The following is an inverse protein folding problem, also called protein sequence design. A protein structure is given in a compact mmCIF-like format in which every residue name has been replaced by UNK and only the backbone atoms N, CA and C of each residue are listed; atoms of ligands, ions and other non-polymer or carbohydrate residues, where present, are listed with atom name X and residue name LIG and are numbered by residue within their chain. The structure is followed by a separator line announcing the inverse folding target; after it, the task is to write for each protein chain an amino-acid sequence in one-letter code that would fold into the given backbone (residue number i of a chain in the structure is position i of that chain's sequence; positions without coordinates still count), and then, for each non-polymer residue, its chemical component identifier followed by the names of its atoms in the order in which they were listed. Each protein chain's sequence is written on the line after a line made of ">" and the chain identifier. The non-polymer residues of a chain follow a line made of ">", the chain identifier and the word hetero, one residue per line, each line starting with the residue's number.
data_IF_402521340172
#
_entry.id   IF_402521340172
#
_cell.length_a   1.000
_cell.length_b   1.000
_cell.length_c   1.000
_cell.angle_alpha   90.00
_cell.angle_beta   90.00
_cell.angle_gamma   90.00
#
_symmetry.space_group_name_H-M   'P 1'
#
loop_
_entity.id
_entity.type
_entity.pdbx_description
1 polymer ?
#
# COMPACT_ATOMS: atom_id res chain seq x y z
N UNK A 1 40.78 14.03 -70.67
CA UNK A 1 38.88 14.74 -70.70
C UNK A 1 38.26 13.58 -69.73
N UNK A 2 38.08 12.07 -70.29
CA UNK A 2 37.39 10.80 -69.62
C UNK A 2 37.98 10.42 -68.73
N UNK A 3 39.19 10.66 -68.02
CA UNK A 3 40.01 10.71 -67.00
C UNK A 3 39.63 11.42 -65.27
N UNK A 4 39.24 12.51 -65.83
CA UNK A 4 39.00 12.89 -64.88
C UNK A 4 36.88 13.12 -64.54
N UNK A 5 36.39 13.18 -65.78
CA UNK A 5 35.02 12.61 -65.72
C UNK A 5 35.28 11.03 -64.67
N UNK A 6 35.83 10.58 -65.14
CA UNK A 6 36.09 8.84 -64.66
C UNK A 6 36.35 9.10 -63.14
N UNK A 7 36.92 9.89 -62.89
CA UNK A 7 37.29 11.11 -61.06
C UNK A 7 36.11 11.29 -60.42
N UNK A 8 35.38 12.19 -61.29
CA UNK A 8 34.13 12.44 -60.82
C UNK A 8 32.98 11.84 -60.18
N UNK A 9 32.72 10.66 -61.47
CA UNK A 9 31.61 9.70 -60.60
C UNK A 9 32.52 8.47 -59.72
N UNK A 10 33.93 8.08 -60.12
CA UNK A 10 34.41 7.57 -59.06
C UNK A 10 34.10 8.50 -57.39
N UNK A 11 34.45 9.46 -57.42
CA UNK A 11 34.18 9.95 -55.86
C UNK A 11 32.74 9.77 -55.50
N UNK A 12 31.74 10.26 -56.56
CA UNK A 12 30.48 10.01 -56.14
C UNK A 12 29.75 8.46 -55.63
N UNK A 13 30.65 7.14 -56.45
CA UNK A 13 29.96 6.18 -55.98
C UNK A 13 30.80 6.04 -55.21
N UNK A 14 32.02 6.29 -54.22
CA UNK A 14 32.73 6.51 -52.96
C UNK A 14 31.74 6.62 -51.67
N UNK A 15 31.49 8.20 -51.94
CA UNK A 15 30.26 9.07 -51.36
C UNK A 15 29.09 8.13 -51.17
N UNK A 16 28.56 7.05 -52.03
CA UNK A 16 27.64 6.71 -51.91
C UNK A 16 27.59 5.04 -51.12
N UNK A 17 29.04 4.42 -51.15
CA UNK A 17 29.19 3.32 -50.86
C UNK A 17 29.40 3.97 -48.85
N UNK A 18 30.19 4.79 -48.49
CA UNK A 18 30.28 5.29 -47.77
C UNK A 18 28.46 5.53 -46.88
N UNK A 19 27.63 6.07 -47.32
CA UNK A 19 26.25 6.72 -47.08
C UNK A 19 25.49 5.88 -46.42
N UNK A 20 26.06 4.05 -47.16
CA UNK A 20 24.93 2.83 -47.16
C UNK A 20 25.82 2.25 -45.80
N UNK A 21 27.09 2.33 -45.64
CA UNK A 21 28.14 1.85 -44.61
C UNK A 21 27.45 2.58 -43.45
N UNK A 22 27.61 3.50 -43.40
CA UNK A 22 27.49 4.77 -42.34
C UNK A 22 25.71 4.24 -41.83
N UNK A 23 24.76 4.31 -42.71
CA UNK A 23 23.50 4.01 -42.70
C UNK A 23 23.26 3.09 -41.53
N UNK A 24 23.83 2.32 -42.14
CA UNK A 24 23.98 0.61 -41.80
C UNK A 24 24.05 0.56 -40.54
N UNK A 25 25.31 0.97 -40.58
CA UNK A 25 25.86 0.54 -39.04
C UNK A 25 24.99 1.65 -37.92
N UNK A 26 24.72 2.86 -38.27
CA UNK A 26 23.76 3.75 -37.14
C UNK A 26 22.38 2.64 -36.59
N UNK A 27 21.76 2.14 -37.75
CA UNK A 27 20.83 1.23 -37.81
C UNK A 27 21.01 0.17 -37.04
N UNK A 28 22.33 -0.40 -36.67
CA UNK A 28 22.48 -1.95 -36.13
C UNK A 28 22.95 -1.25 -34.61
N UNK A 29 23.48 -0.76 -34.57
CA UNK A 29 23.87 0.41 -33.37
C UNK A 29 22.38 0.63 -33.17
N UNK A 30 21.42 1.08 -33.26
CA UNK A 30 20.07 1.28 -32.84
C UNK A 30 19.30 0.39 -32.13
N UNK A 31 19.28 -0.75 -33.45
CA UNK A 31 18.54 -1.90 -32.97
C UNK A 31 19.17 -2.62 -31.76
N UNK A 32 20.47 -2.98 -31.72
CA UNK A 32 21.15 -3.27 -30.30
C UNK A 32 21.06 -3.05 -29.44
N UNK A 33 20.93 -1.35 -29.12
CA UNK A 33 20.12 -0.62 -28.02
C UNK A 33 18.74 -0.82 -27.88
N UNK A 34 17.85 -0.78 -28.48
CA UNK A 34 16.55 -1.23 -28.21
C UNK A 34 16.47 -2.84 -27.83
N UNK A 35 16.88 -3.49 -28.29
CA UNK A 35 17.08 -5.08 -27.77
C UNK A 35 17.36 -4.79 -26.51
N UNK A 36 18.21 -4.41 -25.86
CA UNK A 36 19.32 -4.72 -24.81
C UNK A 36 18.17 -3.93 -23.56
N UNK A 37 17.60 -2.90 -24.25
CA UNK A 37 16.67 -1.85 -23.00
C UNK A 37 15.75 -2.51 -23.14
N UNK A 38 14.92 -3.64 -24.28
CA UNK A 38 13.78 -4.15 -24.22
C UNK A 38 14.31 -5.34 -23.18
N UNK A 39 14.84 -5.69 -23.13
CA UNK A 39 15.11 -7.26 -22.01
C UNK A 39 16.01 -6.51 -20.71
N UNK A 40 16.28 -5.21 -20.52
CA UNK A 40 15.85 -4.77 -19.21
C UNK A 40 14.92 -4.37 -18.83
N UNK A 41 13.76 -3.96 -19.64
CA UNK A 41 12.75 -3.69 -19.09
C UNK A 41 11.47 -4.97 -19.08
N UNK A 42 11.84 -5.79 -19.20
CA UNK A 42 10.96 -7.19 -19.03
C UNK A 42 11.91 -7.85 -18.00
N UNK A 43 12.76 -7.77 -18.01
CA UNK A 43 13.14 -8.30 -16.00
C UNK A 43 12.79 -7.13 -15.04
N UNK A 44 12.86 -5.87 -15.34
CA UNK A 44 12.58 -5.08 -14.16
C UNK A 44 10.53 -5.53 -14.33
N UNK A 45 9.96 -5.73 -15.19
CA UNK A 45 8.75 -6.22 -15.05
C UNK A 45 8.77 -7.67 -14.72
N UNK A 46 9.04 -8.57 -14.91
CA UNK A 46 9.16 -9.82 -14.22
C UNK A 46 9.39 -9.78 -13.17
N UNK A 47 10.50 -8.85 -12.12
CA UNK A 47 10.49 -8.94 -10.79
C UNK A 47 9.86 -7.81 -10.01
N UNK A 48 8.77 -7.47 -10.65
CA UNK A 48 7.17 -6.76 -10.19
C UNK A 48 6.06 -7.90 -10.35
N UNK A 49 6.57 -8.99 -10.55
CA UNK A 49 5.55 -10.37 -10.86
C UNK A 49 4.97 -9.90 -11.90
N UNK A 50 5.01 -9.47 -13.34
CA UNK A 50 4.29 -9.34 -14.46
C UNK A 50 3.65 -10.22 -14.73
N UNK A 51 3.56 -11.74 -14.76
CA UNK A 51 3.22 -13.32 -15.55
C UNK A 51 1.78 -12.79 -14.30
N UNK A 52 1.97 -12.80 -13.27
CA UNK A 52 0.92 -13.01 -12.21
C UNK A 52 -0.60 -11.33 -12.78
N UNK A 53 0.04 -10.45 -13.22
CA UNK A 53 -0.93 -9.42 -13.52
C UNK A 53 -1.17 -8.51 -14.99
N UNK A 54 -0.25 -8.82 -15.49
CA UNK A 54 -0.23 -8.82 -17.04
C UNK A 54 0.38 -9.77 -18.26
N UNK A 55 0.25 -11.11 -17.96
CA UNK A 55 0.76 -12.09 -19.18
C UNK A 55 0.72 -11.62 -20.23
N UNK A 56 -0.48 -11.30 -21.01
CA UNK A 56 -0.81 -11.33 -21.87
C UNK A 56 -0.07 -9.77 -22.72
N UNK A 57 0.74 -8.72 -21.65
CA UNK A 57 1.45 -7.67 -22.36
C UNK A 57 2.65 -8.13 -22.55
N UNK A 58 3.07 -9.13 -21.63
CA UNK A 58 4.57 -9.58 -21.89
C UNK A 58 4.87 -10.24 -23.29
N UNK A 59 3.32 -11.14 -22.97
CA UNK A 59 3.77 -11.85 -24.57
C UNK A 59 3.41 -11.03 -25.96
N UNK A 60 2.60 -10.01 -25.78
CA UNK A 60 2.46 -9.43 -26.90
C UNK A 60 4.51 -8.35 -27.20
N UNK A 61 4.72 -8.09 -26.35
CA UNK A 61 6.10 -7.52 -26.16
C UNK A 61 7.25 -8.51 -27.00
N UNK A 62 6.95 -9.82 -26.52
CA UNK A 62 7.81 -10.90 -27.26
C UNK A 62 7.86 -11.42 -28.35
N UNK A 63 6.34 -11.06 -29.13
CA UNK A 63 5.72 -11.43 -30.50
C UNK A 63 6.34 -10.37 -31.39
N UNK A 64 6.27 -9.02 -30.65
CA UNK A 64 7.13 -7.94 -31.74
C UNK A 64 8.44 -8.00 -32.20
N UNK A 65 9.06 -8.59 -30.73
CA UNK A 65 10.19 -8.45 -30.81
C UNK A 65 10.54 -9.68 -31.83
N UNK A 66 9.76 -11.16 -31.57
CA UNK A 66 9.78 -12.32 -32.39
C UNK A 66 10.16 -11.40 -33.77
N UNK A 67 8.77 -10.93 -34.43
CA UNK A 67 8.13 -10.24 -35.69
C UNK A 67 9.44 -9.56 -36.26
N UNK A 68 9.65 -8.38 -35.38
CA UNK A 68 11.08 -7.28 -35.73
C UNK A 68 12.22 -8.20 -36.33
N UNK A 69 12.81 -9.28 -35.40
CA UNK A 69 13.76 -10.10 -35.14
C UNK A 69 13.65 -10.86 -36.91
N UNK A 70 12.29 -11.25 -36.99
CA UNK A 70 12.09 -11.79 -38.44
C UNK A 70 12.64 -10.73 -40.02
N UNK A 71 11.81 -9.94 -39.69
CA UNK A 71 12.74 -8.59 -40.47
C UNK A 71 13.69 -8.17 -40.48
N UNK A 72 14.18 -8.39 -39.69
CA UNK A 72 15.55 -7.48 -39.60
C UNK A 72 16.68 -9.05 -39.95
N UNK A 73 16.26 -9.90 -40.11
CA UNK A 73 17.11 -11.20 -40.86
C UNK A 73 17.07 -11.35 -42.25
N UNK A 74 15.49 -10.36 -42.72
CA UNK A 74 15.15 -10.39 -43.96
C UNK A 74 16.31 -9.17 -44.79
N UNK A 75 16.81 -8.48 -43.87
CA UNK A 75 17.06 -7.05 -44.50
C UNK A 75 16.79 -5.92 -44.50
N UNK A 76 15.33 -6.23 -44.09
CA UNK A 76 14.49 -4.95 -43.90
C UNK A 76 14.72 -4.21 -42.62
N UNK A 77 15.42 -3.70 -42.84
CA UNK A 77 16.05 -2.69 -41.54
C UNK A 77 14.79 -1.95 -40.55
N UNK A 78 14.49 -1.18 -41.66
CA UNK A 78 13.78 0.13 -41.22
C UNK A 78 12.31 -0.17 -40.79
N UNK A 79 11.50 -1.30 -41.11
CA UNK A 79 10.91 -1.85 -40.41
C UNK A 79 10.65 -2.95 -38.98
N UNK A 80 12.03 -3.41 -39.66
CA UNK A 80 12.28 -4.54 -37.93
C UNK A 80 12.80 -2.58 -36.83
N UNK A 81 13.29 -1.74 -37.29
CA UNK A 81 13.36 -1.13 -36.29
C UNK A 81 12.60 -0.76 -35.87
N UNK A 82 11.14 -0.26 -36.71
CA UNK A 82 9.90 0.49 -36.35
C UNK A 82 9.21 -0.49 -35.41
N UNK A 83 9.31 -1.64 -35.51
CA UNK A 83 9.18 -2.85 -35.03
C UNK A 83 9.54 -2.99 -33.60
N UNK A 84 11.12 -3.08 -33.30
CA UNK A 84 11.52 -3.07 -31.98
C UNK A 84 11.29 -1.42 -31.59
N UNK A 85 11.09 -0.90 -31.62
CA UNK A 85 10.57 0.78 -31.01
C UNK A 85 9.16 0.28 -30.47
N UNK A 86 8.14 -0.25 -31.52
CA UNK A 86 6.84 -0.73 -31.06
C UNK A 86 7.10 -1.61 -29.50
N UNK A 87 7.76 -2.62 -29.38
CA UNK A 87 8.48 -3.44 -28.73
C UNK A 87 8.64 -2.93 -27.16
N UNK A 88 9.66 -2.46 -27.79
CA UNK A 88 10.34 -0.89 -26.66
C UNK A 88 9.19 -0.24 -25.70
N UNK A 89 8.34 0.46 -26.41
CA UNK A 89 7.15 1.25 -26.03
C UNK A 89 6.53 0.54 -25.27
N UNK A 90 5.85 -0.68 -25.66
CA UNK A 90 5.42 -2.00 -24.77
C UNK A 90 6.09 -2.55 -23.57
N UNK A 91 7.18 -2.59 -23.70
CA UNK A 91 7.80 -3.13 -22.47
C UNK A 91 8.00 -2.19 -21.48
N UNK A 92 8.32 -0.94 -21.94
CA UNK A 92 8.18 0.43 -20.73
C UNK A 92 6.60 0.22 -20.31
N UNK A 93 6.14 0.51 -20.94
CA UNK A 93 4.62 0.18 -20.66
C UNK A 93 4.38 -0.83 -19.76
N UNK A 94 4.83 -2.16 -19.92
CA UNK A 94 4.41 -3.28 -19.28
C UNK A 94 5.23 -3.57 -17.76
N UNK A 95 6.32 -2.84 -17.76
CA UNK A 95 6.88 -2.24 -17.03
C UNK A 95 6.36 -1.31 -15.55
N UNK A 96 5.55 -0.43 -16.21
CA UNK A 96 4.95 0.53 -15.17
C UNK A 96 3.71 -0.21 -14.70
N UNK A 97 3.34 -0.80 -15.80
CA UNK A 97 1.82 -1.37 -15.47
C UNK A 97 1.85 -2.76 -13.93
N UNK A 98 3.43 -3.28 -14.55
CA UNK A 98 3.93 -4.13 -13.13
C UNK A 98 4.03 -4.06 -12.22
N UNK A 99 4.61 -2.85 -11.99
CA UNK A 99 4.85 -2.16 -10.87
C UNK A 99 3.55 -1.57 -10.10
N UNK A 100 2.75 -0.75 -10.82
CA UNK A 100 1.31 -0.10 -10.50
C UNK A 100 0.48 -1.37 -9.55
N UNK A 101 0.29 -2.44 -10.54
CA UNK A 101 -0.27 -3.70 -10.29
C UNK A 101 0.13 -4.29 -8.53
N UNK A 102 1.63 -4.46 -8.26
CA UNK A 102 2.04 -5.06 -7.32
C UNK A 102 2.01 -3.76 -6.34
N UNK A 103 1.91 -2.45 -6.76
CA UNK A 103 1.76 -1.70 -5.70
C UNK A 103 0.53 -1.74 -5.01
N UNK A 104 -0.69 -1.79 -5.75
CA UNK A 104 -2.15 -2.17 -5.46
C UNK A 104 -2.52 -2.95 -4.47
N UNK A 105 -2.50 -4.03 -5.29
CA UNK A 105 -2.17 -5.60 -4.65
C UNK A 105 -1.39 -5.81 -3.13
N UNK A 106 -0.33 -5.05 -3.07
CA UNK A 106 0.43 -5.06 -2.15
C UNK A 106 -0.41 -3.70 -0.35
N UNK A 107 -1.03 -2.86 -1.30
CA UNK A 107 -2.07 -1.64 -0.68
C UNK A 107 -2.80 -2.49 -0.11
N UNK A 108 -4.18 -3.33 -0.86
CA UNK A 108 -5.25 -3.89 -0.92
C UNK A 108 -4.83 -4.97 0.27
N UNK A 109 -4.12 -6.07 0.27
CA UNK A 109 -3.68 -6.53 1.67
C UNK A 109 -3.69 -6.26 2.45
N UNK A 110 -3.07 -4.69 2.92
CA UNK A 110 -2.81 -4.26 3.81
C UNK A 110 -3.73 -3.59 4.68
N UNK A 111 -4.41 -2.83 3.81
CA UNK A 111 -5.94 -2.16 3.93
C UNK A 111 -6.80 -3.59 4.74
N UNK A 112 -7.18 -4.31 3.77
CA UNK A 112 -7.93 -5.89 4.02
C UNK A 112 -7.52 -6.12 5.57
N UNK A 113 -6.44 -6.30 5.63
CA UNK A 113 -5.66 -7.18 7.15
C UNK A 113 -5.97 -6.22 7.89
N UNK A 114 -5.53 -4.97 8.10
CA UNK A 114 -6.36 -3.70 8.91
C UNK A 114 -7.78 -3.67 9.28
N UNK A 115 -8.69 -3.93 8.04
CA UNK A 115 -9.97 -3.62 8.70
C UNK A 115 -10.45 -5.00 9.03
N UNK A 116 -9.61 -6.11 9.04
CA UNK A 116 -10.24 -7.04 9.66
C UNK A 116 -9.96 -6.89 11.22
N UNK A 117 -8.57 -6.28 11.08
CA UNK A 117 -8.01 -6.40 12.81
C UNK A 117 -8.89 -5.31 13.85
N UNK A 118 -9.55 -4.12 13.32
CA UNK A 118 -10.55 -3.25 13.20
C UNK A 118 -11.83 -3.69 13.58
N UNK A 119 -12.07 -4.68 12.64
CA UNK A 119 -13.56 -4.99 12.78
C UNK A 119 -13.64 -6.08 14.43
N UNK A 120 -12.48 -7.04 14.55
CA UNK A 120 -11.89 -7.90 15.89
C UNK A 120 -12.43 -6.59 16.93
N UNK A 121 -10.83 -5.40 16.92
CA UNK A 121 -11.24 -4.73 17.99
C UNK A 121 -12.52 -4.13 18.15
N UNK A 122 -13.26 -3.48 17.46
CA UNK A 122 -14.84 -3.31 17.72
C UNK A 122 -15.44 -4.09 18.36
N UNK A 123 -14.86 -5.70 18.59
CA UNK A 123 -15.89 -6.46 19.25
C UNK A 123 -15.01 -6.84 20.33
N UNK A 124 -13.86 -6.28 20.88
CA UNK A 124 -13.45 -6.05 21.92
C UNK A 124 -13.79 -5.43 23.37
N UNK A 125 -14.43 -5.49 24.01
CA UNK A 125 -14.91 -4.63 25.24
C UNK A 125 -13.69 -4.09 26.04
N UNK A 126 -13.19 -2.73 26.56
CA UNK A 126 -12.83 -2.12 27.07
C UNK A 126 -13.15 -2.07 28.27
N UNK A 127 -12.78 -2.38 29.48
CA UNK A 127 -12.76 -1.78 30.66
C UNK A 127 -12.22 -0.84 31.22
N UNK A 128 -12.39 0.51 31.19
CA UNK A 128 -12.25 1.83 31.98
C UNK A 128 -12.90 2.16 32.90
N UNK A 129 -12.31 3.08 34.26
CA UNK A 129 -13.35 3.25 35.33
C UNK A 129 -13.79 2.45 35.88
N UNK A 130 -13.97 1.21 35.87
CA UNK A 130 -14.85 0.15 36.31
C UNK A 130 -15.97 -0.38 35.66
N UNK A 131 -16.24 0.51 34.49
CA UNK A 131 -17.11 0.48 33.77
C UNK A 131 -16.67 -0.40 32.00
N UNK A 132 -17.64 -1.42 31.74
CA UNK A 132 -17.50 -2.39 30.38
C UNK A 132 -17.91 -1.33 29.72
N UNK A 133 -17.13 -0.75 28.68
CA UNK A 133 -16.97 0.07 27.64
C UNK A 133 -16.91 -1.04 26.51
N UNK A 134 -17.63 -1.18 25.93
CA UNK A 134 -18.23 -1.49 24.27
C UNK A 134 -18.20 -0.43 23.13
N UNK A 135 -16.69 -0.44 22.31
CA UNK A 135 -17.08 0.72 20.86
C UNK A 135 -17.57 0.39 20.40
N UNK A 136 -17.86 1.22 19.70
CA UNK A 136 -19.17 1.11 18.65
C UNK A 136 -19.06 0.36 17.66
N UNK A 137 -19.78 -1.07 17.57
CA UNK A 137 -19.89 -2.15 16.35
C UNK A 137 -18.95 -0.47 15.00
N UNK A 138 -18.38 -1.42 13.96
CA UNK A 138 -17.62 -0.85 13.20
C UNK A 138 -17.75 -1.20 12.04
N UNK A 139 -18.06 -1.04 10.80
CA UNK A 139 -17.99 -1.78 9.56
C UNK A 139 -17.57 -0.86 8.26
N UNK A 140 -16.25 -1.24 8.47
CA UNK A 140 -15.52 -0.44 7.04
C UNK A 140 -16.18 -1.18 6.08
N UNK A 141 -16.46 -1.98 5.47
CA UNK A 141 -16.96 -2.93 4.02
C UNK A 141 -17.78 -2.05 3.64
N UNK A 142 -18.77 -1.60 4.63
CA UNK A 142 -19.97 0.01 4.34
C UNK A 142 -19.42 0.53 3.61
N UNK A 143 -18.47 1.22 4.43
CA UNK A 143 -17.83 2.45 4.04
C UNK A 143 -17.26 2.09 2.07
N UNK A 144 -16.41 1.00 2.10
CA UNK A 144 -15.94 0.52 0.97
C UNK A 144 -16.83 0.59 -0.19
N UNK A 145 -18.19 -0.30 -0.34
CA UNK A 145 -19.13 -0.28 -0.99
C UNK A 145 -19.98 1.02 -1.03
N UNK A 146 -20.17 1.70 -0.16
CA UNK A 146 -20.65 3.14 -0.64
C UNK A 146 -19.71 4.26 -1.33
N UNK A 147 -18.79 3.95 -1.31
CA UNK A 147 -17.49 4.93 -1.91
C UNK A 147 -17.94 4.46 -3.07
N UNK A 148 -17.20 3.10 -3.88
CA UNK A 148 -17.25 2.26 -5.09
C UNK A 148 -18.97 2.40 -6.05
N UNK A 149 -20.11 2.40 -4.94
CA UNK A 149 -21.20 2.81 -5.61
C UNK A 149 -21.31 4.14 -6.07
N UNK A 150 -20.46 5.42 -5.48
CA UNK A 150 -20.44 6.97 -5.62
C UNK A 150 -19.69 6.76 -7.01
N UNK A 151 -18.57 5.73 -6.69
CA UNK A 151 -17.47 5.84 -8.71
C UNK A 151 -18.36 5.94 -9.54
N UNK A 152 -18.60 4.23 -9.12
CA UNK A 152 -19.49 4.12 -10.85
C UNK A 152 -20.98 4.94 -11.09
N UNK A 153 -21.06 5.71 -10.22
CA UNK A 153 -22.08 6.99 -10.65
C UNK A 153 -21.39 7.93 -11.23
N UNK A 154 -20.46 8.44 -10.86
CA UNK A 154 -19.81 9.43 -11.42
C UNK A 154 -19.05 9.29 -12.68
N UNK A 155 -18.92 7.46 -13.05
CA UNK A 155 -17.91 7.24 -14.26
C UNK A 155 -19.38 6.61 -15.09
N UNK A 156 -20.45 6.41 -14.97
CA UNK A 156 -21.76 6.76 -15.85
C UNK A 156 -21.57 7.35 -17.26
N UNK A 157 -20.81 8.73 -16.84
CA UNK A 157 -20.80 9.80 -18.40
C UNK A 157 -19.60 9.95 -18.76
N UNK A 158 -20.11 8.50 -19.88
CA UNK A 158 -19.21 8.39 -21.01
C UNK A 158 -18.91 9.05 -22.18
N UNK A 159 -19.37 10.63 -21.53
CA UNK A 159 -18.86 11.04 -23.29
C UNK A 159 -18.04 12.67 -22.56
N UNK A 160 -17.39 12.84 -23.43
CA UNK A 160 -16.29 14.08 -23.02
C UNK A 160 -16.69 15.06 -22.98
N UNK A 161 -15.55 15.60 -21.58
CA UNK A 161 -15.12 16.95 -22.08
C UNK A 161 -13.57 17.11 -21.64
N UNK A 162 -13.35 17.72 -22.54
CA UNK A 162 -12.14 18.25 -22.73
C UNK A 162 -11.70 19.90 -21.90
N UNK A 163 -11.07 19.78 -20.78
CA UNK A 163 -10.99 21.18 -19.97
C UNK A 163 -9.12 21.39 -20.13
N UNK A 164 -8.74 22.10 -21.57
CA UNK A 164 -7.59 22.73 -21.36
C UNK A 164 -7.70 23.51 -20.24
N UNK A 165 -6.46 23.89 -20.23
CA UNK A 165 -5.96 25.35 -19.07
C UNK A 165 -7.00 26.16 -18.67
N UNK A 166 -6.08 25.46 -16.98
CA UNK A 166 -7.14 26.26 -15.57
C UNK A 166 -5.62 26.59 -15.07
N UNK A 167 -4.55 27.49 -15.28
CA UNK A 167 -3.68 28.33 -14.58
C UNK A 167 -4.85 28.48 -13.35
N UNK A 168 -5.30 27.87 -12.48
CA UNK A 168 -5.60 27.74 -11.34
C UNK A 168 -4.38 26.93 -10.21
N UNK A 169 -3.60 27.44 -10.00
CA UNK A 169 -2.90 26.85 -8.91
C UNK A 169 -3.73 26.89 -7.43
N UNK A 170 -4.69 26.06 -7.30
CA UNK A 170 -5.35 26.37 -6.02
C UNK A 170 -4.06 25.42 -5.11
N UNK A 171 -3.00 26.26 -4.09
CA UNK A 171 -2.76 25.69 -3.06
C UNK A 171 -3.62 24.58 -2.62
N UNK A 172 -3.99 23.11 -2.26
CA UNK A 172 -4.06 22.89 -1.60
C UNK A 172 -3.51 23.05 -0.11
N UNK A 173 -3.84 24.04 0.68
CA UNK A 173 -3.20 24.10 1.57
C UNK A 173 -3.37 23.08 2.86
N UNK A 174 -1.80 22.47 2.92
CA UNK A 174 -2.21 21.49 3.99
C UNK A 174 -2.28 21.84 5.40
N UNK A 175 -3.29 22.56 5.62
CA UNK A 175 -3.78 23.23 7.07
C UNK A 175 -3.97 21.86 7.82
N UNK A 176 -2.43 21.11 8.51
CA UNK A 176 -2.86 20.70 9.55
C UNK A 176 -1.33 20.43 10.16
N UNK A 177 -0.30 21.46 10.14
CA UNK A 177 0.81 21.47 11.44
C UNK A 177 0.16 22.22 12.28
N UNK A 178 0.06 21.11 12.89
CA UNK A 178 -0.19 21.82 14.50
C UNK A 178 1.30 20.88 14.91
N UNK A 179 2.17 22.07 15.18
CA UNK A 179 3.04 22.50 15.82
C UNK A 179 3.25 21.28 17.07
N UNK A 180 3.71 20.21 17.54
CA UNK A 180 4.44 19.38 18.52
C UNK A 180 4.88 20.32 19.07
N UNK A 181 3.64 21.58 20.21
CA UNK A 181 4.07 22.52 21.35
C UNK A 181 3.91 21.12 21.88
N UNK A 182 5.09 20.99 22.65
CA UNK A 182 5.34 20.54 24.54
C UNK A 182 4.62 21.40 25.34
N UNK A 183 3.64 20.86 25.07
CA UNK A 183 2.28 21.50 26.39
C UNK A 183 2.73 20.88 27.62
N UNK A 184 3.93 21.34 28.58
CA UNK A 184 4.24 21.17 29.48
C UNK A 184 2.60 21.86 30.60
N UNK A 185 2.07 20.93 31.19
CA UNK A 185 1.34 20.98 32.27
C UNK A 185 0.00 21.15 31.78
N UNK A 186 -1.13 20.03 31.67
CA UNK A 186 -2.21 19.91 32.12
C UNK A 186 -2.77 18.15 32.38
N UNK A 187 -2.74 17.94 33.66
CA UNK A 187 -3.72 17.06 33.82
C UNK A 187 -4.62 17.18 34.16
N UNK A 188 -5.97 17.29 33.88
CA UNK A 188 -6.75 16.22 34.42
C UNK A 188 -7.82 15.17 33.72
N UNK A 189 -7.44 13.66 33.42
CA UNK A 189 -8.49 12.92 32.77
C UNK A 189 -8.12 11.92 31.94
N UNK A 190 -7.50 10.58 32.94
CA UNK A 190 -6.80 9.76 31.89
C UNK A 190 -8.11 8.67 31.82
N UNK A 191 -9.67 9.29 31.58
CA UNK A 191 -11.30 8.66 30.99
C UNK A 191 -11.38 8.82 29.49
N UNK A 192 -10.65 8.98 28.72
CA UNK A 192 -10.92 9.14 27.44
C UNK A 192 -9.40 9.02 26.43
N UNK A 193 -8.69 8.55 26.75
CA UNK A 193 -7.66 8.07 25.99
C UNK A 193 -7.40 7.56 25.11
N UNK A 194 -8.35 6.27 25.52
CA UNK A 194 -8.30 4.84 24.53
C UNK A 194 -9.18 4.38 23.81
N UNK A 195 -10.31 5.24 23.98
CA UNK A 195 -11.39 5.04 22.57
C UNK A 195 -10.90 5.84 21.23
N UNK A 196 -10.56 6.63 22.00
CA UNK A 196 -9.77 8.08 20.51
C UNK A 196 -8.58 7.11 20.35
N UNK A 197 -8.43 6.21 20.40
CA UNK A 197 -7.64 5.72 19.88
C UNK A 197 -8.04 4.71 18.63
N UNK A 198 -9.16 4.07 19.12
CA UNK A 198 -9.75 2.99 18.24
C UNK A 198 -10.36 4.41 16.89
N UNK A 199 -10.82 5.52 17.74
CA UNK A 199 -11.67 6.48 16.82
C UNK A 199 -10.66 6.89 15.44
N UNK A 200 -9.48 7.02 16.00
CA UNK A 200 -8.22 8.03 15.49
C UNK A 200 -7.76 6.57 14.34
N UNK A 201 -7.87 5.41 14.80
CA UNK A 201 -7.31 4.32 14.26
C UNK A 201 -8.37 4.04 12.65
N UNK A 202 -9.77 4.30 13.09
CA UNK A 202 -10.97 4.18 11.83
C UNK A 202 -10.26 5.39 10.72
N UNK A 203 -10.46 6.43 11.61
CA UNK A 203 -10.00 7.88 10.42
C UNK A 203 -9.32 7.97 9.85
N UNK A 204 -7.72 7.37 10.07
CA UNK A 204 -6.77 7.54 9.42
C UNK A 204 -6.94 6.43 8.49
N UNK A 205 -7.58 5.39 9.03
CA UNK A 205 -8.03 3.87 7.12
C UNK A 205 -8.70 4.65 6.41
N UNK A 206 -9.77 5.23 6.73
CA UNK A 206 -10.41 5.79 5.77
C UNK A 206 -9.81 6.90 4.86
N UNK A 207 -9.13 7.57 5.62
CA UNK A 207 -8.11 9.11 4.72
C UNK A 207 -6.89 7.66 4.08
N UNK A 208 -6.81 7.11 4.64
CA UNK A 208 -5.72 5.75 3.44
C UNK A 208 -6.63 5.29 2.55
N UNK A 209 -7.78 5.22 2.78
CA UNK A 209 -8.94 4.64 1.48
C UNK A 209 -8.68 5.48 0.37
N UNK A 210 -9.36 6.56 0.48
CA UNK A 210 -9.25 7.47 0.25
C UNK A 210 -7.84 8.04 -0.72
N UNK A 211 -7.01 8.00 -0.95
CA UNK A 211 -5.97 8.02 -0.68
C UNK A 211 -5.28 6.99 -1.61
N UNK A 212 -5.78 5.83 -1.57
CA UNK A 212 -5.59 4.78 -2.81
C UNK A 212 -6.82 5.04 -3.68
N UNK A 213 -7.86 5.01 -3.43
CA UNK A 213 -8.06 5.55 -4.63
C UNK A 213 -7.83 6.76 -5.95
N UNK A 214 -7.18 7.62 -5.17
CA UNK A 214 -6.48 8.81 -5.98
C UNK A 214 -5.08 7.77 -6.31
N UNK A 215 -4.94 6.61 -6.33
CA UNK A 215 -3.72 5.72 -6.55
C UNK A 215 -2.21 6.54 -5.96
N UNK A 216 -2.79 7.15 -4.72
CA UNK A 216 -1.28 7.53 -4.60
C UNK A 216 -1.24 6.14 -3.05
N UNK A 217 -0.47 5.44 -3.66
CA UNK A 217 -0.27 4.06 -2.58
C UNK A 217 0.89 4.74 -1.42
N UNK A 218 1.38 5.28 -1.99
CA UNK A 218 2.51 5.28 -0.68
C UNK A 218 1.63 6.33 0.65
N UNK A 219 1.07 7.40 0.14
CA UNK A 219 0.49 7.92 1.09
C UNK A 219 -0.68 6.85 1.52
N UNK A 220 -1.28 6.13 0.65
CA UNK A 220 -1.91 5.20 1.71
C UNK A 220 -1.52 4.25 2.77
N UNK A 221 -0.75 3.74 1.88
CA UNK A 221 0.44 2.37 2.99
C UNK A 221 1.14 3.35 4.20
N UNK A 222 1.45 4.61 4.62
CA UNK A 222 1.68 5.28 5.35
C UNK A 222 0.55 5.66 6.33
N UNK A 223 -0.63 5.89 6.08
CA UNK A 223 -1.85 6.53 6.81
C UNK A 223 -2.25 4.53 7.37
N UNK A 224 -2.45 3.40 6.52
CA UNK A 224 -2.72 1.83 7.20
C UNK A 224 -1.82 1.47 8.47
N UNK A 225 -0.71 1.81 8.06
CA UNK A 225 0.94 2.04 9.00
C UNK A 225 0.31 2.74 10.27
N UNK A 226 0.32 3.96 10.34
CA UNK A 226 -0.28 4.66 11.32
C UNK A 226 -1.35 4.08 11.95
N UNK A 227 -2.31 4.16 11.20
CA UNK A 227 -3.52 3.39 11.94
C UNK A 227 -3.36 2.11 12.51
N UNK A 228 -2.57 1.23 12.35
CA UNK A 228 -2.33 -0.35 12.12
C UNK A 228 -1.71 0.08 14.17
N UNK A 229 -0.75 1.44 14.10
CA UNK A 229 -0.11 1.70 15.28
C UNK A 229 -1.43 2.02 16.53
N UNK A 230 -1.90 3.11 15.67
CA UNK A 230 -3.01 3.30 17.13
C UNK A 230 -3.97 2.15 17.16
N UNK A 231 -4.05 0.92 16.82
CA UNK A 231 -4.69 -0.08 16.87
C UNK A 231 -4.30 -0.95 17.59
N UNK A 232 -2.70 -0.97 17.41
CA UNK A 232 -2.03 -2.21 18.47
C UNK A 232 -2.04 -1.73 19.98
N UNK A 233 -1.85 0.40 20.21
CA UNK A 233 -1.80 0.71 21.45
C UNK A 233 -3.11 0.95 22.18
N UNK A 234 -4.31 0.50 21.39
CA UNK A 234 -6.00 0.01 21.43
C UNK A 234 -5.96 -1.62 21.63
N UNK A 235 -5.06 -2.38 21.24
CA UNK A 235 -5.13 -3.95 21.57
C UNK A 235 -4.18 -4.28 22.70
N UNK A 236 -2.79 -3.27 23.27
CA UNK A 236 -2.75 -3.57 24.35
C UNK A 236 -3.26 -2.77 25.50
N UNK A 237 -4.29 -2.13 25.34
CA UNK A 237 -5.40 -1.37 26.52
C UNK A 237 -6.21 -2.36 27.02
N UNK A 238 -6.35 -3.09 25.75
CA UNK A 238 -7.95 -3.96 25.44
C UNK A 238 -8.19 -5.11 25.99
N UNK A 239 -7.04 -5.63 26.79
CA UNK A 239 -6.77 -7.11 26.89
C UNK A 239 -6.97 -6.87 28.49
N UNK A 240 -7.74 -7.03 28.78
CA UNK A 240 -7.90 -7.84 30.50
C UNK A 240 -9.03 -8.76 30.52
N UNK A 241 -8.96 -10.00 30.32
CA UNK A 241 -10.24 -10.41 30.84
C UNK A 241 -11.11 -10.52 32.18
N UNK A 242 -12.25 -10.52 31.84
CA UNK A 242 -13.18 -9.88 33.08
C UNK A 242 -13.48 -11.24 34.01
N UNK A 243 -12.81 -11.13 34.86
CA UNK A 243 -12.45 -12.88 36.15
C UNK A 243 -14.18 -11.69 37.13
N UNK A 244 -15.27 -12.85 37.08
CA UNK A 244 -15.94 -12.03 37.80
C UNK A 244 -15.67 -13.42 39.58
N UNK A 245 -15.30 -12.48 40.34
CA UNK A 245 -15.14 -12.95 41.77
C UNK A 245 -15.89 -13.58 42.37
N UNK A 246 -16.19 -14.94 42.23
CA UNK A 246 -17.38 -15.93 42.90
C UNK A 246 -16.90 -16.14 44.71
N UNK A 247 -18.37 -16.43 45.28
CA UNK A 247 -17.82 -16.56 47.06
C UNK A 247 -16.84 -17.88 46.95
N UNK A 248 -15.84 -17.83 47.55
CA UNK A 248 -15.07 -18.40 48.37
C UNK A 248 -13.49 -18.38 46.80
N UNK A 249 -12.95 -17.64 45.80
CA UNK A 249 -12.32 -17.47 45.17
C UNK A 249 -11.38 -16.63 45.80
N UNK A 250 -10.02 -16.54 45.51
CA UNK A 250 -9.03 -15.67 45.96
C UNK A 250 -8.34 -15.30 45.02
N UNK A 251 -7.23 -14.17 45.11
CA UNK A 251 -6.36 -13.86 44.26
C UNK A 251 -5.09 -14.75 43.96
N UNK A 252 -4.92 -15.85 44.86
CA UNK A 252 -4.07 -16.90 44.87
C UNK A 252 -4.50 -17.81 43.79
N UNK A 253 -6.21 -18.39 44.25
CA UNK A 253 -6.48 -19.36 43.73
C UNK A 253 -7.07 -19.02 41.83
N UNK A 254 -7.33 -17.50 41.77
CA UNK A 254 -7.82 -17.02 40.27
C UNK A 254 -5.90 -17.35 39.38
N UNK A 255 -5.39 -16.98 39.97
CA UNK A 255 -3.98 -16.61 39.32
C UNK A 255 -2.78 -18.38 39.34
N UNK A 256 -3.93 -19.31 40.06
CA UNK A 256 -3.62 -20.65 39.83
C UNK A 256 -4.34 -21.54 38.78
N UNK A 257 -5.67 -20.90 38.87
CA UNK A 257 -6.90 -21.21 37.36
C UNK A 257 -6.12 -20.59 36.01
N UNK A 258 -6.04 -19.26 36.10
CA UNK A 258 -6.51 -18.68 34.77
C UNK A 258 -4.21 -19.04 34.30
N UNK A 259 -3.44 -18.56 35.03
CA UNK A 259 -2.14 -18.44 34.40
C UNK A 259 -1.28 -19.75 34.47
N UNK A 260 -2.06 -21.04 35.07
CA UNK A 260 -1.38 -21.52 35.85
C UNK A 260 -0.39 -21.98 36.73
N UNK A 261 0.31 -20.35 37.62
CA UNK A 261 1.06 -20.12 38.36
C UNK A 261 0.31 -19.69 39.66
N UNK A 262 0.76 -19.69 40.65
CA UNK A 262 -0.35 -19.30 41.44
C UNK A 262 0.71 -17.96 42.12
N UNK A 263 1.82 -17.74 42.19
CA UNK A 263 2.76 -16.63 41.94
C UNK A 263 2.63 -15.84 41.30
N UNK A 264 1.42 -15.06 40.70
CA UNK A 264 1.23 -14.36 39.57
C UNK A 264 0.09 -13.65 39.98
N UNK A 265 0.07 -13.96 41.57
CA UNK A 265 -1.60 -13.13 42.28
C UNK A 265 -1.27 -11.12 42.28
N UNK A 266 0.17 -11.20 42.72
CA UNK A 266 0.42 -9.15 42.52
C UNK A 266 0.20 -8.87 41.43
N UNK A 267 0.37 -9.77 40.50
CA UNK A 267 0.48 -9.00 39.16
C UNK A 267 -1.16 -8.89 38.95
N UNK A 268 -2.10 -9.51 39.10
CA UNK A 268 -3.42 -9.29 39.34
C UNK A 268 -3.86 -7.88 40.12
N UNK A 269 -3.31 -8.05 41.32
CA UNK A 269 -3.61 -6.96 42.48
C UNK A 269 -3.19 -5.97 41.96
N UNK A 270 -2.02 -5.55 41.32
CA UNK A 270 -1.14 -4.39 40.85
C UNK A 270 -2.09 -3.72 39.54
N UNK A 271 -2.93 -4.90 38.69
CA UNK A 271 -3.67 -4.30 37.53
C UNK A 271 -5.04 -3.25 38.31
N UNK A 272 -5.15 -4.13 39.56
CA UNK A 272 -6.71 -3.61 39.96
C UNK A 272 -6.01 -2.76 40.79
N UNK A 273 -5.22 -2.43 42.07
CA UNK A 273 -5.48 -1.17 42.77
C UNK A 273 -6.55 -0.28 42.97
N UNK A 274 -7.08 -0.18 42.14
CA UNK A 274 -7.90 1.38 42.38
C UNK A 274 -8.93 0.58 42.90
N UNK A 275 -9.40 -0.41 42.76
CA UNK A 275 -10.52 -1.63 43.12
C UNK A 275 -10.37 -2.06 44.56
N UNK A 276 -9.43 -2.73 44.77
CA UNK A 276 -8.57 -4.27 45.56
C UNK A 276 -7.16 -3.24 46.31
N UNK A 277 -7.79 -2.26 47.40
CA UNK A 277 -6.79 -1.58 47.92
C UNK A 277 -5.54 -2.72 49.12
N UNK A 278 -6.78 -3.31 49.49
CA UNK A 278 -6.20 -4.18 50.25
C UNK A 278 -6.55 -5.86 49.53
N UNK A 279 -5.61 -6.72 49.29
CA UNK A 279 -5.29 -7.58 48.62
C UNK A 279 -6.23 -8.98 49.12
N UNK A 280 -6.16 -8.69 50.60
CA UNK A 280 -6.67 -9.84 51.47
C UNK A 280 -8.06 -9.43 51.34
N UNK A 281 -9.15 -8.79 50.72
CA UNK A 281 -10.41 -7.99 50.71
C UNK A 281 -10.94 -8.12 49.47
N UNK A 282 -11.46 -9.17 49.40
CA UNK A 282 -12.29 -8.96 48.02
C UNK A 282 -13.82 -9.97 48.23
N UNK A 283 -14.22 -9.03 47.76
CA UNK A 283 -15.92 -9.64 47.49
C UNK A 283 -16.72 -9.84 46.70
N UNK A 284 -17.28 -11.15 46.48
CA UNK A 284 -17.97 -12.11 45.60
C UNK A 284 -18.95 -11.19 45.06
N UNK A 285 -18.87 -10.85 43.23
CA UNK A 285 -19.50 -10.35 42.16
C UNK A 285 -18.63 -9.08 41.89
N UNK A 286 -17.40 -8.99 42.03
CA UNK A 286 -16.38 -8.33 42.08
C UNK A 286 -15.85 -8.25 40.77
N UNK A 287 -16.42 -7.79 39.26
CA UNK A 287 -15.19 -7.97 38.56
C UNK A 287 -13.77 -6.87 37.94
N UNK A 288 -12.79 -8.06 38.02
CA UNK A 288 -11.30 -8.40 38.24
C UNK A 288 -10.74 -8.12 36.60
N UNK A 289 -9.88 -7.15 36.70
CA UNK A 289 -9.42 -7.02 35.15
C UNK A 289 -8.22 -8.67 34.82
N UNK A 290 -8.33 -9.05 34.31
CA UNK A 290 -6.86 -10.29 34.54
C UNK A 290 -6.02 -9.78 33.39
N UNK A 291 -4.83 -8.91 34.01
CA UNK A 291 -3.32 -8.85 32.61
C UNK A 291 -3.02 -10.28 31.83
N UNK A 292 -2.69 -9.91 30.56
CA UNK A 292 -2.47 -11.06 30.11
C UNK A 292 -1.51 -11.54 30.69
N UNK A 293 -0.82 -13.12 30.51
CA UNK A 293 -0.10 -13.87 30.80
C UNK A 293 1.62 -13.31 30.90
#
# INVERSE_FOLDING_TARGET
>A
KKAIEGNEIALKVLERYKTIIKETREKKEKTNYLKENIEKYLNDAEANEAYIWIPLEIDEVNNLYFEATRKYKNYDLDNALDMYSKAFNRAQQAAKNAKEAKALKETDERMYKQLKALEAASNLPIYSNNKLIKPSPWNGRAFIKERNSHLNLLNTNKDAYLLGDAKTSIPIVLAYEERVGIAKNSKPQEQFKTLELIERSRTLWEKGVEAKNVKNFRLANELFLESARYLEAYQSNASSELYVIKIGNTLWGISKKLYNDPYLWPKIWFANRQKIQNPDLIHSNWKIIIPAK
#
